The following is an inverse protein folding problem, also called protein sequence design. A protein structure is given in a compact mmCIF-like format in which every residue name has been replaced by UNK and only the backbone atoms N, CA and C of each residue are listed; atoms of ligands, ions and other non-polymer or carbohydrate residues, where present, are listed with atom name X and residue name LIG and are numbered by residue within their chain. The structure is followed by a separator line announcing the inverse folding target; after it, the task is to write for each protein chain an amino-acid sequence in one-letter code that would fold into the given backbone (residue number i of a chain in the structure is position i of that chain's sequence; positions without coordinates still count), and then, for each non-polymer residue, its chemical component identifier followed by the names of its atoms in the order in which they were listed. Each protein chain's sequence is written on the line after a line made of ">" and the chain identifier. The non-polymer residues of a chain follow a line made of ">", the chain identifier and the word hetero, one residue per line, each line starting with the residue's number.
data_IF_093537048832
#
_entry.id   IF_093537048832
#
_cell.length_a   1.000
_cell.length_b   1.000
_cell.length_c   1.000
_cell.angle_alpha   90.00
_cell.angle_beta   90.00
_cell.angle_gamma   90.00
#
_symmetry.space_group_name_H-M   'P 1'
#
loop_
_entity.id
_entity.type
_entity.pdbx_description
1 polymer ?
#
# COMPACT_ATOMS: atom_id res chain seq x y z
N UNK A 1 -4.68 14.31 -15.80
CA UNK A 1 -4.43 15.68 -15.31
C UNK A 1 -2.93 15.73 -14.68
N UNK A 2 -2.40 16.90 -14.91
CA UNK A 2 -1.07 17.03 -14.75
C UNK A 2 -0.93 17.74 -13.63
N UNK A 3 0.52 17.49 -12.80
CA UNK A 3 0.40 18.23 -11.69
C UNK A 3 0.49 19.72 -11.89
N UNK A 4 -0.13 20.59 -11.38
CA UNK A 4 -0.57 22.01 -11.19
C UNK A 4 -1.97 22.68 -12.33
N UNK A 5 -2.20 21.27 -12.89
CA UNK A 5 -3.57 21.29 -13.64
C UNK A 5 -4.38 22.14 -12.86
N UNK A 6 -5.35 22.81 -13.31
CA UNK A 6 -6.28 23.45 -12.69
C UNK A 6 -7.65 22.96 -13.71
N UNK A 7 -8.94 22.60 -13.00
CA UNK A 7 -10.18 22.27 -14.15
C UNK A 7 -11.20 22.40 -13.53
N UNK A 8 -12.35 23.26 -13.99
CA UNK A 8 -13.73 23.11 -13.41
C UNK A 8 -14.09 21.60 -14.09
N UNK A 9 -14.90 21.19 -12.82
CA UNK A 9 -15.89 20.41 -13.22
C UNK A 9 -16.88 19.85 -12.59
N UNK A 10 -17.96 19.84 -13.70
CA UNK A 10 -19.69 20.24 -13.65
C UNK A 10 -20.31 18.42 -13.42
N UNK A 11 -20.49 18.49 -12.03
CA UNK A 11 -20.88 17.14 -11.36
C UNK A 11 -22.68 17.03 -11.47
N UNK A 12 -23.40 16.53 -12.65
CA UNK A 12 -24.52 16.39 -12.70
C UNK A 12 -25.36 15.73 -11.34
N UNK A 13 -26.64 15.94 -10.78
CA UNK A 13 -27.02 15.77 -9.10
C UNK A 13 -26.92 14.21 -8.95
N UNK A 14 -27.08 13.54 -10.22
CA UNK A 14 -26.94 11.79 -9.90
C UNK A 14 -25.68 11.23 -9.58
N UNK A 15 -24.89 12.12 -10.01
CA UNK A 15 -23.48 11.61 -9.44
C UNK A 15 -22.95 12.40 -8.30
N UNK A 16 -23.50 13.50 -7.96
CA UNK A 16 -23.53 14.47 -6.59
C UNK A 16 -24.36 13.84 -5.37
N UNK A 17 -25.02 14.39 -4.72
CA UNK A 17 -26.32 14.41 -3.48
C UNK A 17 -27.37 13.55 -3.67
N UNK A 18 -27.76 13.81 -5.12
CA UNK A 18 -29.22 13.19 -5.70
C UNK A 18 -29.70 14.13 -5.27
N UNK A 19 -31.52 13.45 -5.20
CA UNK A 19 -32.83 14.26 -5.06
C UNK A 19 -32.60 14.62 -3.49
N UNK A 20 -31.72 14.03 -2.26
CA UNK A 20 -32.02 13.75 -0.80
C UNK A 20 -30.88 15.76 -0.81
N UNK A 21 -30.15 15.58 -1.53
CA UNK A 21 -29.19 17.38 -1.01
C UNK A 21 -28.16 16.31 0.15
N UNK A 22 -27.67 17.54 0.64
CA UNK A 22 -26.49 17.43 1.71
C UNK A 22 -26.61 18.54 2.50
N UNK A 23 -26.21 18.46 3.56
CA UNK A 23 -25.65 19.99 4.79
C UNK A 23 -25.20 20.60 3.53
N UNK A 24 -26.06 21.63 3.46
CA UNK A 24 -25.62 23.18 2.50
C UNK A 24 -25.74 23.17 1.13
N UNK A 25 -26.44 21.83 0.59
CA UNK A 25 -26.85 21.55 -0.78
C UNK A 25 -27.85 21.26 -1.34
N UNK A 26 -28.82 21.60 -2.18
CA UNK A 26 -29.95 21.60 -2.50
C UNK A 26 -30.06 20.20 -2.95
N UNK A 27 -31.59 19.82 -2.98
CA UNK A 27 -31.86 18.78 -3.66
C UNK A 27 -31.96 18.99 -5.04
N UNK A 28 -31.24 18.55 -5.80
CA UNK A 28 -31.26 17.83 -7.28
C UNK A 28 -30.41 18.93 -7.75
N UNK A 29 -29.31 19.56 -7.39
CA UNK A 29 -28.41 20.41 -7.58
C UNK A 29 -27.15 20.02 -8.32
N UNK A 30 -26.64 21.09 -8.88
CA UNK A 30 -25.46 20.64 -10.16
C UNK A 30 -24.43 21.01 -8.96
N UNK A 31 -23.52 20.26 -8.96
CA UNK A 31 -22.14 20.45 -8.58
C UNK A 31 -21.08 20.96 -9.31
N UNK A 32 -20.68 22.56 -8.81
CA UNK A 32 -19.31 23.14 -10.32
C UNK A 32 -18.01 23.15 -9.33
N UNK A 33 -17.13 21.87 -9.85
CA UNK A 33 -15.96 22.36 -8.80
C UNK A 33 -14.78 23.24 -9.42
N UNK A 34 -14.33 23.36 -8.69
CA UNK A 34 -12.75 24.19 -8.97
C UNK A 34 -11.60 23.25 -8.73
N UNK A 35 -10.79 22.68 -9.48
CA UNK A 35 -9.86 21.15 -8.85
C UNK A 35 -8.42 21.58 -9.39
N UNK A 36 -7.79 21.80 -8.51
CA UNK A 36 -6.32 21.82 -8.69
C UNK A 36 -5.47 20.28 -8.11
N UNK A 37 -4.82 19.67 -9.61
CA UNK A 37 -3.98 18.49 -8.88
C UNK A 37 -2.47 18.69 -8.19
N UNK A 38 -2.40 18.69 -6.75
CA UNK A 38 -1.48 19.42 -6.13
C UNK A 38 -0.11 18.45 -6.60
N UNK A 39 -0.30 17.13 -6.32
CA UNK A 39 0.59 16.09 -6.76
C UNK A 39 -0.07 14.45 -6.92
N UNK A 40 0.38 13.56 -7.72
CA UNK A 40 -0.36 11.90 -7.85
C UNK A 40 0.87 11.02 -7.17
N UNK A 41 0.66 9.67 -6.42
CA UNK A 41 1.76 9.05 -6.16
C UNK A 41 1.31 7.76 -7.25
N UNK A 42 1.70 7.01 -7.48
CA UNK A 42 1.33 5.34 -8.29
C UNK A 42 1.23 4.74 -6.96
N UNK A 43 0.10 4.11 -6.79
CA UNK A 43 -0.37 3.45 -5.76
C UNK A 43 0.59 2.29 -6.18
N UNK A 44 0.11 0.68 -5.34
CA UNK A 44 0.56 -0.16 -5.57
C UNK A 44 -0.07 -1.46 -6.59
N UNK A 45 1.01 -2.11 -7.36
CA UNK A 45 -0.31 -3.23 -7.95
C UNK A 45 -1.23 -3.70 -7.90
N UNK A 46 -2.07 -4.30 -8.27
CA UNK A 46 -2.92 -5.09 -7.82
C UNK A 46 -2.88 -6.03 -6.80
N UNK A 47 -2.94 -6.30 -5.56
CA UNK A 47 -3.07 -7.47 -5.18
C UNK A 47 -1.77 -7.27 -3.94
N UNK A 48 -1.05 -6.54 -4.47
CA UNK A 48 0.36 -5.67 -3.32
C UNK A 48 -0.30 -5.13 -2.09
N UNK A 49 0.14 -5.09 -1.07
CA UNK A 49 0.22 -3.98 0.35
C UNK A 49 1.01 -3.13 0.07
N UNK A 50 2.51 -3.30 -0.27
CA UNK A 50 3.54 -2.80 -0.15
C UNK A 50 4.01 -3.12 -1.26
N UNK A 51 4.97 -1.96 -1.78
CA UNK A 51 5.84 -1.92 -3.04
C UNK A 51 7.16 -1.37 -2.75
N UNK A 52 8.45 -1.83 -2.89
CA UNK A 52 9.84 -1.13 -3.06
C UNK A 52 10.06 -0.14 -4.41
N UNK A 53 10.13 0.83 -4.32
CA UNK A 53 10.35 1.97 -5.60
C UNK A 53 11.93 1.87 -5.73
N UNK A 54 12.78 1.66 -5.03
CA UNK A 54 14.39 1.39 -5.33
C UNK A 54 14.22 0.21 -5.09
N UNK A 55 16.06 -0.51 -4.81
CA UNK A 55 16.41 -1.60 -4.58
C UNK A 55 16.10 -2.08 -3.29
N UNK A 56 15.54 -3.06 -3.48
CA UNK A 56 15.18 -3.44 -1.99
C UNK A 56 15.98 -3.92 -1.57
N UNK A 57 16.52 -4.05 -0.07
CA UNK A 57 17.81 -4.94 0.72
C UNK A 57 18.44 -6.03 0.20
N UNK A 58 19.58 -6.56 0.14
CA UNK A 58 19.89 -7.66 -0.51
C UNK A 58 19.90 -9.22 0.70
N UNK A 59 19.56 -8.35 1.90
CA UNK A 59 18.81 -9.12 3.04
C UNK A 59 18.14 -8.43 3.98
N UNK A 60 16.58 -8.73 3.18
CA UNK A 60 15.45 -8.24 4.01
C UNK A 60 15.30 -8.69 5.97
N UNK A 61 15.71 -9.52 5.82
CA UNK A 61 15.82 -10.30 7.38
C UNK A 61 16.84 -9.37 8.23
N UNK A 62 18.03 -9.30 7.73
CA UNK A 62 18.73 -8.78 8.32
C UNK A 62 18.57 -7.26 8.61
N UNK A 63 17.90 -6.82 7.85
CA UNK A 63 17.69 -4.90 7.61
C UNK A 63 16.49 -4.82 8.55
N UNK A 64 15.55 -5.90 8.97
CA UNK A 64 14.15 -5.74 9.45
C UNK A 64 15.05 -6.04 11.45
N UNK A 65 15.92 -7.33 11.40
CA UNK A 65 16.22 -7.46 12.39
C UNK A 65 17.55 -6.63 12.99
N UNK A 66 16.79 -5.11 13.67
CA UNK A 66 17.73 -4.31 14.10
C UNK A 66 18.49 -4.75 15.34
N UNK A 67 18.01 -5.55 16.30
CA UNK A 67 18.89 -6.31 17.48
C UNK A 67 19.84 -7.60 17.41
N UNK A 68 19.41 -8.29 16.16
CA UNK A 68 20.03 -9.33 15.63
C UNK A 68 19.85 -10.81 16.23
N UNK A 69 18.45 -10.74 16.91
CA UNK A 69 17.87 -11.70 17.75
C UNK A 69 17.21 -12.54 16.81
N UNK A 70 17.18 -12.65 15.74
CA UNK A 70 16.64 -13.24 14.27
C UNK A 70 15.28 -13.75 14.83
N UNK A 71 14.53 -13.00 15.46
CA UNK A 71 12.68 -12.48 15.61
C UNK A 71 12.68 -11.20 15.40
N UNK A 72 11.79 -11.05 14.31
CA UNK A 72 11.48 -9.75 13.68
C UNK A 72 10.35 -9.34 14.38
N UNK A 73 9.28 -8.63 15.53
CA UNK A 73 8.25 -8.81 16.25
C UNK A 73 7.68 -7.28 15.12
N UNK A 74 6.02 -7.33 15.34
CA UNK A 74 5.22 -6.49 14.84
C UNK A 74 6.08 -4.90 14.42
N UNK A 75 6.85 -4.67 15.96
CA UNK A 75 7.20 -3.13 16.30
C UNK A 75 8.23 -3.41 15.27
N UNK A 76 9.34 -4.08 15.25
CA UNK A 76 10.50 -3.64 14.30
C UNK A 76 9.99 -3.41 12.80
N UNK A 77 9.48 -4.71 12.53
CA UNK A 77 8.74 -4.52 11.41
C UNK A 77 8.01 -3.06 10.68
N UNK A 78 6.93 -2.97 11.56
CA UNK A 78 5.93 -1.58 11.66
C UNK A 78 7.28 -0.41 11.21
N UNK A 79 7.60 -0.27 12.53
CA UNK A 79 8.98 0.59 12.48
C UNK A 79 9.85 0.84 10.87
N UNK A 80 10.41 -0.47 10.36
CA UNK A 80 10.83 -0.37 8.90
C UNK A 80 9.77 0.10 8.20
N UNK A 81 8.65 -0.65 8.13
CA UNK A 81 7.44 0.14 6.99
C UNK A 81 7.14 1.31 7.04
N UNK A 82 7.25 1.95 7.88
CA UNK A 82 7.16 3.41 8.24
C UNK A 82 8.11 3.91 8.17
N UNK A 83 9.32 3.93 7.87
CA UNK A 83 10.81 4.32 7.66
C UNK A 83 10.95 4.24 6.26
N UNK A 84 10.68 3.15 5.37
CA UNK A 84 10.78 2.53 4.08
C UNK A 84 9.44 3.53 3.19
N UNK A 85 8.03 3.91 4.09
CA UNK A 85 7.53 4.90 3.34
C UNK A 85 7.90 6.14 3.83
N UNK A 86 8.51 6.70 4.66
CA UNK A 86 8.91 7.96 4.94
C UNK A 86 10.02 8.54 4.10
N UNK A 87 11.15 7.54 3.99
CA UNK A 87 12.51 7.71 2.96
C UNK A 87 12.35 8.35 1.70
N UNK A 88 10.59 7.48 1.20
CA UNK A 88 10.12 7.58 -0.04
C UNK A 88 10.39 6.21 -0.85
N UNK A 89 11.36 5.25 -0.26
CA UNK A 89 11.95 4.25 -1.47
C UNK A 89 10.54 3.16 -0.96
N UNK A 90 9.24 3.03 -0.17
CA UNK A 90 8.33 2.10 -0.14
C UNK A 90 6.76 2.97 -0.47
N UNK A 91 6.37 2.29 -1.05
CA UNK A 91 4.84 2.51 -0.96
C UNK A 91 3.73 1.67 -0.48
N UNK A 92 2.75 2.19 0.17
CA UNK A 92 1.52 1.15 0.29
C UNK A 92 0.03 1.23 -0.43
N UNK A 93 -0.37 0.42 -0.20
CA UNK A 93 -2.14 0.52 -0.97
C UNK A 93 -2.51 2.04 -0.48
N UNK A 94 -2.88 2.85 -1.36
CA UNK A 94 -3.82 3.68 -1.27
C UNK A 94 -4.78 3.18 -0.91
N UNK A 95 -5.49 4.48 0.07
CA UNK A 95 -6.83 4.48 0.97
C UNK A 95 -6.92 3.13 1.87
N UNK A 96 -5.79 2.72 2.18
CA UNK A 96 -5.42 2.22 3.90
C UNK A 96 -4.99 3.02 4.49
N UNK A 97 -5.23 2.49 5.69
CA UNK A 97 -4.00 3.72 6.75
C UNK A 97 -2.78 2.21 7.15
N UNK A 98 -1.69 3.08 7.76
CA UNK A 98 -0.78 2.13 7.40
C UNK A 98 -0.32 1.37 8.03
N UNK A 99 -1.32 1.41 9.49
CA UNK A 99 -1.15 0.45 10.89
C UNK A 99 -1.84 -1.12 10.11
N UNK A 100 -3.10 -0.37 9.64
CA UNK A 100 -3.53 -1.72 8.89
C UNK A 100 -2.95 -2.68 8.12
N UNK A 101 -1.85 -1.86 7.45
CA UNK A 101 -1.12 -1.88 5.92
C UNK A 101 -0.37 -2.79 6.69
N UNK A 102 0.86 -2.85 7.85
CA UNK A 102 1.17 -3.11 8.32
C UNK A 102 1.05 -4.41 9.39
N UNK A 103 -0.07 -4.26 9.75
CA UNK A 103 -0.88 -5.85 10.40
C UNK A 103 -1.51 -6.95 9.88
N UNK A 104 -1.77 -6.50 8.40
CA UNK A 104 -1.80 -7.26 7.07
C UNK A 104 -1.15 -7.66 7.07
N UNK A 105 0.45 -7.26 6.44
CA UNK A 105 1.41 -7.67 5.88
C UNK A 105 2.40 -8.76 7.07
N UNK A 106 2.08 -8.07 8.45
CA UNK A 106 2.80 -8.99 9.62
C UNK A 106 2.07 -10.20 9.82
N UNK A 107 0.59 -10.21 9.83
CA UNK A 107 -0.10 -10.87 9.60
C UNK A 107 0.04 -12.54 8.54
N UNK A 108 0.39 -11.99 8.10
CA UNK A 108 0.44 -13.16 6.52
C UNK A 108 1.78 -13.50 6.36
N UNK A 109 2.96 -13.06 6.67
CA UNK A 109 4.14 -13.52 6.76
C UNK A 109 4.18 -14.69 8.29
N UNK A 110 3.58 -14.24 9.48
CA UNK A 110 3.22 -15.00 10.76
C UNK A 110 3.03 -15.92 10.76
N UNK A 111 3.18 -17.42 9.94
CA UNK A 111 2.25 -18.42 9.86
C UNK A 111 2.21 -19.24 10.70
N UNK A 112 3.29 -19.06 11.76
CA UNK A 112 2.62 -19.99 13.43
C UNK A 112 1.90 -19.12 14.49
N UNK A 113 1.75 -18.16 14.23
CA UNK A 113 1.10 -16.94 15.25
C UNK A 113 1.89 -16.81 16.18
N UNK A 114 2.70 -16.54 16.44
CA UNK A 114 3.74 -16.64 17.67
C UNK A 114 4.42 -15.25 18.14
N UNK A 115 3.33 -13.75 16.65
CA UNK A 115 3.86 -12.95 17.46
C UNK A 115 5.27 -12.06 16.92
N UNK A 116 6.37 -12.74 16.32
CA UNK A 116 7.21 -12.65 15.54
C UNK A 116 7.65 -13.25 14.00
N UNK A 117 8.31 -12.65 13.15
CA UNK A 117 8.34 -13.10 11.99
C UNK A 117 9.87 -13.38 12.22
N UNK A 118 9.96 -15.38 11.47
CA UNK A 118 11.45 -15.73 11.67
C UNK A 118 12.01 -15.37 10.57
N UNK A 119 13.42 -16.10 9.77
CA UNK A 119 14.21 -16.01 8.56
C UNK A 119 13.23 -17.23 7.77
N UNK A 120 13.00 -17.78 8.51
CA UNK A 120 11.92 -19.23 7.27
C UNK A 120 10.61 -18.67 7.03
N UNK A 121 9.95 -17.58 7.31
CA UNK A 121 8.60 -17.33 7.42
C UNK A 121 8.77 -16.37 6.62
N UNK A 122 9.74 -15.18 6.61
CA UNK A 122 9.69 -14.16 5.40
C UNK A 122 9.89 -14.58 4.46
N UNK A 123 9.00 -14.15 3.74
CA UNK A 123 8.76 -14.58 1.73
C UNK A 123 8.56 -13.54 1.30
N UNK A 124 9.05 -12.56 0.32
CA UNK A 124 8.32 -12.00 -0.62
C UNK A 124 7.57 -12.22 -1.40
N UNK A 125 6.42 -12.09 -1.59
CA UNK A 125 5.08 -11.95 -2.94
C UNK A 125 6.25 -12.12 -4.43
N UNK A 126 7.01 -11.42 -4.50
CA UNK A 126 7.47 -11.55 -5.64
C UNK A 126 8.26 -12.52 -6.09
N UNK A 127 8.82 -13.07 -5.18
CA UNK A 127 9.39 -14.56 -4.70
C UNK A 127 8.71 -15.47 -4.93
N UNK A 128 7.85 -15.66 -4.50
CA UNK A 128 6.53 -16.82 -4.49
C UNK A 128 5.87 -17.05 -5.58
N UNK A 129 6.06 -15.20 -6.57
CA UNK A 129 5.35 -15.42 -7.99
C UNK A 129 6.28 -15.87 -8.70
N UNK A 130 7.71 -15.29 -9.00
CA UNK A 130 8.42 -16.01 -9.71
C UNK A 130 8.48 -17.05 -9.59
N UNK A 131 8.81 -17.96 -8.12
CA UNK A 131 8.82 -20.09 -8.01
C UNK A 131 8.11 -20.21 -8.83
N UNK A 132 6.68 -19.68 -8.91
CA UNK A 132 5.82 -20.41 -9.62
C UNK A 132 5.15 -20.37 -10.88
N UNK A 133 5.96 -19.25 -11.39
CA UNK A 133 6.05 -18.93 -12.73
C UNK A 133 7.15 -20.14 -13.78
N UNK A 134 8.31 -20.10 -12.77
CA UNK A 134 9.36 -20.98 -13.11
C UNK A 134 8.96 -22.79 -12.99
N UNK A 135 8.34 -23.00 -11.76
CA UNK A 135 7.89 -24.08 -11.53
C UNK A 135 6.65 -24.98 -12.72
N UNK A 136 5.75 -23.56 -13.35
CA UNK A 136 5.28 -23.64 -14.42
C UNK A 136 6.13 -24.13 -15.51
N UNK A 137 7.20 -23.17 -15.73
CA UNK A 137 7.71 -23.47 -16.78
C UNK A 137 8.60 -24.58 -17.40
N UNK A 138 9.21 -25.31 -16.25
CA UNK A 138 9.77 -26.40 -16.56
C UNK A 138 8.65 -28.13 -16.57
N UNK A 139 7.57 -27.97 -16.66
CA UNK A 139 6.32 -28.76 -17.19
C UNK A 139 6.05 -29.08 -18.59
N UNK A 140 6.78 -28.29 -19.19
CA UNK A 140 6.34 -28.25 -20.48
C UNK A 140 7.73 -28.58 -21.60
#
# INVERSE_FOLDING_TARGET
>A
MCVGEKRVVTVPPHLGHGEKGATGVPSSAVLVFDIELVSFEKGVPPGYLFVWIEESPADLFEALDVNKNKEVPQEEFGEFIKLQVTDGKGRIKPGMIMDQVIEDMFSNQDRNKDGVITADELKLKVEEDKEREDARHEEL
#
